data_IF_365946939487
#
_entry.id   IF_365946939487
#
_cell.length_a   1.000
_cell.length_b   1.000
_cell.length_c   1.000
_cell.angle_alpha   90.00
_cell.angle_beta   90.00
_cell.angle_gamma   90.00
#
_symmetry.space_group_name_H-M   'P 1'
#
loop_
_entity.id
_entity.type
_entity.pdbx_description
1 polymer ?
#
# COMPACT_ATOMS: atom_id res chain seq x y z
N UNK A 1 8.61 52.98 39.64
CA UNK A 1 7.63 52.22 39.06
C UNK A 1 8.47 52.26 37.53
N UNK A 2 9.28 51.63 37.48
CA UNK A 2 10.25 51.82 35.68
C UNK A 2 10.44 50.09 35.48
N UNK A 3 10.06 49.44 36.31
CA UNK A 3 10.15 48.00 36.39
C UNK A 3 9.67 47.13 35.69
N UNK A 4 7.89 47.84 35.46
CA UNK A 4 7.09 47.01 34.99
C UNK A 4 7.35 47.01 34.00
N UNK A 5 7.61 47.88 33.18
CA UNK A 5 7.84 48.54 31.04
C UNK A 5 8.52 47.08 31.17
N UNK A 6 9.62 46.88 31.39
CA UNK A 6 10.39 45.55 30.79
C UNK A 6 9.96 44.14 30.69
N UNK A 7 9.13 43.67 31.59
CA UNK A 7 8.59 42.57 31.65
C UNK A 7 7.45 42.31 30.41
N UNK A 8 6.71 43.56 30.01
CA UNK A 8 5.95 43.85 29.08
C UNK A 8 6.63 43.31 27.89
N UNK A 9 7.82 43.70 27.74
CA UNK A 9 8.42 43.87 26.39
C UNK A 9 9.03 42.54 25.77
N UNK A 10 9.46 41.91 26.89
CA UNK A 10 10.21 39.88 26.93
C UNK A 10 8.88 39.19 26.21
N UNK A 11 7.58 39.40 27.34
CA UNK A 11 6.70 38.74 26.93
C UNK A 11 6.27 38.68 25.61
N UNK A 12 5.94 40.21 24.50
CA UNK A 12 5.97 39.97 23.03
C UNK A 12 6.73 39.76 22.16
N UNK A 13 8.25 39.27 22.54
CA UNK A 13 9.17 39.20 21.58
C UNK A 13 9.15 37.32 21.54
N UNK A 14 8.12 36.58 22.42
CA UNK A 14 7.73 35.09 21.99
C UNK A 14 6.99 34.82 20.78
N UNK A 15 6.26 35.60 20.89
CA UNK A 15 4.95 35.30 20.02
C UNK A 15 5.11 35.25 18.78
N UNK A 16 6.40 35.80 17.97
CA UNK A 16 6.74 35.81 16.61
C UNK A 16 7.71 34.59 16.57
N UNK A 17 7.51 33.44 16.54
CA UNK A 17 8.31 32.23 16.03
C UNK A 17 7.04 31.24 14.85
N UNK A 18 7.31 31.83 13.96
CA UNK A 18 7.43 31.35 12.92
C UNK A 18 6.91 29.32 12.81
N UNK A 19 5.49 29.66 12.19
CA UNK A 19 4.34 28.75 11.68
C UNK A 19 4.99 28.89 10.19
N UNK A 20 6.06 28.21 9.82
CA UNK A 20 6.30 27.49 8.46
C UNK A 20 5.85 26.18 8.68
N UNK A 21 4.45 26.10 8.68
CA UNK A 21 3.73 24.61 8.24
C UNK A 21 4.49 24.19 6.72
N UNK A 22 5.33 23.63 6.47
CA UNK A 22 5.95 22.91 5.68
C UNK A 22 4.70 21.80 5.04
N UNK A 23 4.11 22.18 3.91
CA UNK A 23 3.33 21.34 2.79
C UNK A 23 4.16 19.82 2.51
N UNK A 24 4.14 19.15 3.59
CA UNK A 24 4.33 17.78 3.93
C UNK A 24 4.11 17.26 2.10
N UNK A 25 5.08 16.82 1.43
CA UNK A 25 5.04 16.20 0.06
C UNK A 25 3.48 15.06 0.22
N UNK A 26 2.06 15.40 -0.44
CA UNK A 26 1.18 14.78 -0.17
C UNK A 26 1.59 12.89 -0.64
N UNK A 27 1.62 12.38 0.37
CA UNK A 27 2.19 11.03 0.22
C UNK A 27 0.74 10.10 -0.52
N UNK A 28 1.85 9.71 -1.90
CA UNK A 28 1.57 8.76 -2.80
C UNK A 28 0.52 8.23 -2.29
N UNK A 29 -0.92 7.75 -2.75
CA UNK A 29 -2.16 6.91 -2.18
C UNK A 29 -1.63 5.29 -2.38
N UNK A 30 -0.84 4.95 -2.88
CA UNK A 30 0.24 3.43 -2.53
C UNK A 30 -0.10 3.13 -1.12
N UNK A 31 -0.68 1.69 -1.39
CA UNK A 31 -0.82 1.21 0.12
C UNK A 31 -0.17 1.18 0.42
N UNK A 32 0.29 2.30 1.69
CA UNK A 32 2.28 1.42 1.83
C UNK A 32 1.78 -0.43 3.00
N UNK A 33 2.72 -0.97 3.11
CA UNK A 33 2.33 -1.92 4.23
C UNK A 33 3.67 -1.44 5.26
N UNK A 34 3.31 -1.60 6.24
CA UNK A 34 4.42 -1.78 7.13
C UNK A 34 5.32 -2.91 7.59
N UNK A 35 6.03 -2.98 7.44
CA UNK A 35 7.09 -3.91 7.53
C UNK A 35 8.09 -3.43 8.91
N UNK A 36 8.62 -4.73 9.80
CA UNK A 36 10.14 -4.40 10.51
C UNK A 36 11.33 -3.63 10.36
N UNK A 37 11.51 -3.07 10.59
CA UNK A 37 13.26 -2.53 10.26
C UNK A 37 14.46 -3.73 10.07
N UNK A 38 15.16 -3.71 8.99
CA UNK A 38 16.06 -4.84 9.16
C UNK A 38 17.37 -5.11 10.56
N UNK A 39 17.50 -3.48 10.60
CA UNK A 39 18.23 -3.16 12.08
C UNK A 39 18.35 -2.53 13.14
N UNK A 40 17.81 -2.19 14.36
CA UNK A 40 17.76 -1.52 15.60
C UNK A 40 18.64 0.06 15.41
N UNK A 41 18.74 0.84 16.03
CA UNK A 41 19.57 2.20 16.08
C UNK A 41 20.75 1.31 16.70
N UNK A 42 21.04 0.69 17.30
CA UNK A 42 22.49 0.08 17.73
C UNK A 42 23.18 -0.89 17.21
N UNK A 43 22.64 -1.47 16.01
CA UNK A 43 22.92 -2.16 14.79
C UNK A 43 23.02 -3.90 14.94
N UNK A 44 21.64 -4.17 16.10
CA UNK A 44 21.51 -5.49 15.91
C UNK A 44 20.61 -5.79 14.64
N UNK A 45 21.14 -7.03 14.21
CA UNK A 45 19.74 -7.66 13.07
C UNK A 45 18.48 -7.83 13.72
N UNK A 46 17.33 -7.51 12.79
CA UNK A 46 15.99 -8.44 13.06
C UNK A 46 16.40 -9.71 13.01
N UNK A 47 15.80 -10.32 14.44
CA UNK A 47 15.14 -11.42 14.92
C UNK A 47 13.76 -12.38 14.27
N UNK A 48 13.28 -12.30 15.67
CA UNK A 48 11.65 -12.62 15.38
C UNK A 48 10.89 -11.48 14.60
N UNK A 49 10.01 -11.49 14.32
CA UNK A 49 9.01 -10.73 13.87
C UNK A 49 7.71 -11.42 13.20
N UNK A 50 7.14 -10.62 13.61
CA UNK A 50 5.16 -10.62 13.44
C UNK A 50 4.56 -9.42 13.32
N UNK A 51 4.53 -9.17 12.02
CA UNK A 51 4.37 -8.52 10.95
C UNK A 51 2.70 -8.57 10.71
N UNK A 52 2.11 -9.56 10.88
CA UNK A 52 0.48 -9.31 10.31
C UNK A 52 -0.55 -9.03 11.68
N UNK A 53 0.16 -9.10 12.90
CA UNK A 53 -0.72 -8.80 13.93
C UNK A 53 -0.73 -7.16 14.24
N UNK A 54 -1.98 -6.63 14.87
CA UNK A 54 -1.42 -5.33 15.56
C UNK A 54 -1.65 -5.35 16.90
N UNK A 55 -0.07 -5.13 17.48
CA UNK A 55 0.51 -4.30 17.32
C UNK A 55 1.73 -5.37 16.29
N UNK A 56 2.14 -4.12 15.29
CA UNK A 56 3.39 -4.69 14.49
C UNK A 56 4.60 -5.34 15.62
N UNK A 57 4.95 -6.72 16.12
CA UNK A 57 6.03 -6.94 16.99
C UNK A 57 7.66 -7.01 16.00
N UNK A 58 8.58 -6.50 16.09
CA UNK A 58 9.73 -6.50 15.97
C UNK A 58 11.03 -7.24 16.93
N UNK A 59 11.38 -8.49 17.04
CA UNK A 59 12.82 -8.52 18.24
C UNK A 59 14.17 -8.03 17.63
N UNK A 60 14.43 -7.38 18.00
CA UNK A 60 16.30 -6.78 17.62
C UNK A 60 17.21 -7.45 18.90
N UNK A 61 18.29 -8.09 19.32
CA UNK A 61 18.87 -9.01 20.03
C UNK A 61 18.08 -9.82 21.33
N UNK A 62 18.10 -9.02 22.43
CA UNK A 62 17.48 -9.73 23.84
C UNK A 62 15.88 -8.59 24.21
N UNK A 63 15.94 -8.10 23.16
CA UNK A 63 13.93 -7.14 23.47
C UNK A 63 13.87 -6.99 21.82
N UNK A 64 12.62 -6.08 22.15
CA UNK A 64 11.64 -6.03 21.14
C UNK A 64 11.31 -4.37 20.76
N UNK A 65 10.55 -4.35 19.49
CA UNK A 65 10.02 -2.92 19.28
C UNK A 65 8.69 -3.05 18.92
N UNK A 66 7.31 -2.61 19.23
CA UNK A 66 6.32 -1.90 19.16
C UNK A 66 6.20 -1.40 17.98
N UNK A 67 4.97 -1.28 16.58
CA UNK A 67 4.60 -0.47 15.58
C UNK A 67 3.37 -0.56 15.45
N UNK A 68 2.68 0.44 15.12
CA UNK A 68 1.22 0.64 15.04
C UNK A 68 1.31 -0.01 13.54
N UNK A 69 0.34 -0.60 13.17
CA UNK A 69 0.48 -1.15 11.49
C UNK A 69 -0.01 0.04 10.70
N UNK A 70 -0.85 1.34 11.28
CA UNK A 70 -1.80 1.63 10.48
C UNK A 70 -0.99 3.08 9.86
N UNK A 71 0.09 3.44 10.88
CA UNK A 71 0.58 4.96 10.85
C UNK A 71 2.40 4.14 10.58
N UNK A 72 2.42 3.32 11.06
CA UNK A 72 4.20 2.69 11.13
C UNK A 72 4.87 3.37 12.16
N UNK A 73 4.04 4.12 13.22
CA UNK A 73 4.82 4.77 14.34
C UNK A 73 5.05 3.71 15.62
N UNK A 74 6.35 3.81 16.17
CA UNK A 74 6.61 3.13 17.41
C UNK A 74 5.92 3.30 18.33
N UNK A 75 4.70 2.48 18.86
CA UNK A 75 3.88 1.98 20.06
C UNK A 75 4.66 1.95 21.46
N UNK A 76 5.61 1.06 21.11
CA UNK A 76 6.69 1.01 22.26
C UNK A 76 7.76 0.55 22.65
N UNK A 77 8.68 1.01 23.02
CA UNK A 77 10.35 0.30 23.37
C UNK A 77 10.48 -0.75 24.23
N UNK A 78 10.67 -1.82 23.85
CA UNK A 78 11.28 -2.41 25.30
C UNK A 78 13.28 -2.73 24.74
N UNK A 79 13.86 -1.84 24.21
CA UNK A 79 15.09 -2.28 23.59
C UNK A 79 15.56 -0.91 24.66
N UNK A 80 15.70 -0.23 25.24
CA UNK A 80 16.20 0.81 26.07
C UNK A 80 16.40 1.66 24.90
N UNK A 81 15.31 2.14 24.09
CA UNK A 81 15.72 3.56 23.59
C UNK A 81 16.35 3.32 21.94
N UNK A 82 16.72 1.65 21.78
CA UNK A 82 17.12 1.65 20.44
C UNK A 82 16.35 1.03 19.19
N UNK A 83 14.90 1.53 19.94
CA UNK A 83 13.74 0.81 19.16
C UNK A 83 14.16 1.88 17.62
N UNK A 84 14.24 1.65 16.39
CA UNK A 84 13.79 3.12 15.26
C UNK A 84 12.36 3.39 15.60
N UNK A 85 12.14 4.56 15.18
CA UNK A 85 11.05 5.63 15.71
C UNK A 85 10.06 4.71 14.97
N UNK A 86 10.20 4.51 13.31
CA UNK A 86 9.18 4.06 12.30
C UNK A 86 9.67 2.85 11.85
N UNK A 87 8.48 2.45 11.83
CA UNK A 87 8.20 1.02 10.87
C UNK A 87 8.68 1.33 8.95
N UNK A 88 9.08 0.82 8.47
CA UNK A 88 9.36 0.53 7.31
C UNK A 88 7.88 0.39 6.24
N UNK A 89 7.88 1.17 5.33
CA UNK A 89 6.95 1.48 4.33
C UNK A 89 7.22 0.32 3.42
N UNK A 90 6.59 -0.81 3.36
CA UNK A 90 7.11 -1.60 2.05
C UNK A 90 5.64 -1.01 1.07
N UNK A 91 6.20 -0.78 -0.02
CA UNK A 91 5.53 -0.67 -1.19
C UNK A 91 5.12 -2.03 -1.80
N UNK A 92 3.86 -2.02 -1.73
CA UNK A 92 3.70 -3.68 -2.96
C UNK A 92 3.94 -2.67 -4.39
N UNK A 93 5.13 -3.10 -4.30
CA UNK A 93 5.65 -3.03 -6.07
C UNK A 93 4.19 -3.84 -6.77
N UNK A 94 3.52 -3.57 -7.42
CA UNK A 94 2.45 -4.67 -7.90
C UNK A 94 3.43 -5.19 -8.99
N UNK A 95 3.13 -6.55 -9.10
CA UNK A 95 3.80 -7.35 -10.26
C UNK A 95 3.70 -6.20 -11.56
N UNK A 96 4.49 -6.54 -12.38
CA UNK A 96 4.55 -5.64 -13.60
C UNK A 96 3.41 -7.02 -14.45
N UNK A 97 2.45 -6.07 -14.60
CA UNK A 97 1.63 -7.15 -15.37
C UNK A 97 1.97 -8.27 -16.59
N UNK A 98 1.67 -9.72 -16.19
CA UNK A 98 1.93 -10.53 -17.36
C UNK A 98 1.85 -9.72 -18.96
N UNK A 99 2.97 -10.06 -19.91
CA UNK A 99 2.97 -9.19 -21.47
C UNK A 99 1.35 -9.88 -21.63
N UNK A 100 0.35 -9.40 -21.71
CA UNK A 100 -0.74 -9.74 -22.65
C UNK A 100 -0.46 -10.10 -23.96
N UNK A 101 -1.08 -11.92 -24.33
CA UNK A 101 -1.11 -12.39 -25.27
C UNK A 101 -1.85 -11.33 -26.69
N UNK A 102 -1.15 -11.13 -27.89
CA UNK A 102 -1.80 -10.59 -28.88
C UNK A 102 -3.17 -10.98 -28.53
N UNK A 103 -3.74 -10.00 -29.11
CA UNK A 103 -5.29 -9.85 -29.12
C UNK A 103 -5.43 -10.37 -30.79
N UNK A 104 -6.30 -11.81 -31.04
CA UNK A 104 -6.11 -11.95 -32.33
C UNK A 104 -7.32 -10.97 -32.84
N UNK A 105 -7.17 -10.16 -33.84
CA UNK A 105 -8.11 -9.07 -34.35
C UNK A 105 -8.78 -9.85 -35.31
N UNK A 106 -9.00 -11.42 -35.49
CA UNK A 106 -10.01 -12.17 -35.98
C UNK A 106 -11.12 -12.42 -35.25
N UNK A 107 -11.92 -12.01 -35.61
CA UNK A 107 -13.09 -12.68 -35.93
C UNK A 107 -13.32 -14.02 -35.79
N UNK A 108 -13.19 -15.03 -35.45
CA UNK A 108 -12.93 -16.59 -36.12
C UNK A 108 -14.35 -16.25 -37.07
N UNK A 109 -14.64 -16.20 -38.57
CA UNK A 109 -15.37 -16.45 -39.64
C UNK A 109 -16.43 -17.90 -38.87
N UNK A 110 -16.86 -18.05 -38.80
CA UNK A 110 -17.64 -19.37 -38.53
C UNK A 110 -18.10 -19.57 -40.34
N UNK A 111 -17.40 -20.83 -40.41
CA UNK A 111 -17.84 -21.47 -41.32
C UNK A 111 -19.32 -22.04 -41.76
N UNK A 112 -19.71 -20.98 -42.58
CA UNK A 112 -21.41 -21.29 -42.71
C UNK A 112 -21.69 -22.42 -43.72
N UNK A 113 -20.74 -23.14 -43.89
CA UNK A 113 -21.17 -24.05 -44.93
C UNK A 113 -21.79 -25.33 -43.93
N UNK A 114 -21.54 -25.77 -42.75
CA UNK A 114 -22.09 -26.40 -41.94
C UNK A 114 -23.72 -26.25 -41.71
N UNK A 115 -24.08 -24.68 -41.55
CA UNK A 115 -25.58 -24.20 -41.49
C UNK A 115 -25.79 -24.75 -42.61
N UNK A 116 -25.80 -24.56 -44.12
CA UNK A 116 -26.23 -24.81 -45.36
C UNK A 116 -26.88 -25.12 -45.45
N UNK A 117 -26.56 -27.02 -45.25
CA UNK A 117 -26.68 -28.13 -45.20
C UNK A 117 -27.79 -28.62 -43.94
N UNK A 118 -27.55 -27.86 -42.78
CA UNK A 118 -28.69 -28.68 -41.88
C UNK A 118 -29.95 -27.52 -42.53
N UNK A 119 -30.06 -26.46 -43.13
CA UNK A 119 -31.12 -25.89 -43.14
C UNK A 119 -31.98 -26.56 -44.61
N UNK A 120 -30.91 -27.05 -45.56
CA UNK A 120 -31.27 -27.83 -47.07
C UNK A 120 -31.73 -29.24 -46.41
N UNK A 121 -31.41 -29.94 -45.32
CA UNK A 121 -32.01 -31.12 -44.39
C UNK A 121 -33.22 -31.22 -43.87
N UNK A 122 -33.53 -30.06 -43.62
CA UNK A 122 -34.43 -29.47 -42.62
C UNK A 122 -35.32 -29.18 -44.32
N UNK A 123 -35.57 -28.53 -44.46
CA UNK A 123 -36.19 -28.16 -45.60
C UNK A 123 -36.80 -29.47 -46.55
N UNK A 124 -36.18 -30.34 -47.09
CA UNK A 124 -35.89 -31.31 -47.65
C UNK A 124 -37.29 -32.38 -46.89
N UNK A 125 -37.11 -32.67 -45.54
CA UNK A 125 -38.50 -33.30 -44.82
C UNK A 125 -39.44 -32.89 -44.72
N UNK A 126 -39.27 -31.41 -44.51
CA UNK A 126 -40.77 -30.51 -44.28
C UNK A 126 -41.53 -30.35 -45.55
N UNK A 127 -41.13 -30.87 -46.86
CA UNK A 127 -41.92 -30.86 -48.33
C UNK A 127 -42.07 -32.05 -48.58
N UNK A 128 -41.73 -33.30 -47.75
CA UNK A 128 -42.85 -34.76 -47.48
C UNK A 128 -43.37 -34.93 -46.85
N UNK A 129 -44.00 -33.71 -46.21
CA UNK A 129 -44.85 -33.91 -44.67
C UNK A 129 -46.29 -33.03 -45.04
N UNK A 130 -46.23 -32.47 -46.49
CA UNK A 130 -47.01 -31.90 -47.02
C UNK A 130 -47.38 -32.29 -48.06
N UNK A 131 -48.23 -33.43 -48.09
CA UNK A 131 -49.27 -34.49 -48.49
C UNK A 131 -50.98 -34.61 -47.99
#
# INVERSE_FOLDING_TARGET
MRSLLTFFTILISSLLMSALTSASPSPSAVPCVYKCPTKDTANHNLGGHVETNFPIYCQYGEGYCLYDKTTGLMTSDHESGHCPSKAICATVSRRAPLPQSPRQKFARQVDTSELKVRDQLGSAKRGKRSV
#
